data_IF_988851429725
#
_entry.id   IF_988851429725
#
_cell.length_a   1.000
_cell.length_b   1.000
_cell.length_c   1.000
_cell.angle_alpha   90.00
_cell.angle_beta   90.00
_cell.angle_gamma   90.00
#
_symmetry.space_group_name_H-M   'P 1'
#
loop_
_entity.id
_entity.type
_entity.pdbx_description
1 polymer ?
#
# COMPACT_ATOMS: atom_id res chain seq x y z
N UNK A 1 -4.40 10.37 -26.76
CA UNK A 1 -3.53 10.49 -25.93
C UNK A 1 -4.16 8.50 -25.55
N UNK A 2 -3.44 7.43 -26.40
CA UNK A 2 -4.55 6.30 -26.69
C UNK A 2 -3.64 5.75 -24.62
N UNK A 3 -5.14 5.29 -23.90
CA UNK A 3 -4.98 4.90 -22.85
C UNK A 3 -4.72 3.34 -22.90
N UNK A 4 -3.39 2.92 -22.38
CA UNK A 4 -3.10 1.50 -22.81
C UNK A 4 -4.27 0.84 -21.64
N UNK A 5 -5.33 -0.22 -21.87
CA UNK A 5 -5.94 -0.91 -20.60
C UNK A 5 -4.80 -1.61 -19.71
N UNK A 6 -5.05 -2.01 -18.14
CA UNK A 6 -4.27 -2.54 -17.41
C UNK A 6 -3.68 -3.84 -18.15
N UNK A 7 -4.39 -4.67 -18.18
CA UNK A 7 -4.10 -5.59 -19.23
C UNK A 7 -2.64 -5.89 -20.50
N UNK A 8 -3.29 -4.62 -21.25
CA UNK A 8 -2.10 -4.16 -22.04
C UNK A 8 -1.01 -4.24 -21.22
N UNK A 9 -0.82 -3.19 -20.60
CA UNK A 9 0.10 -2.65 -19.53
C UNK A 9 0.76 -3.68 -19.25
N UNK A 10 0.14 -4.86 -18.28
CA UNK A 10 0.83 -6.00 -17.84
C UNK A 10 1.47 -7.03 -18.33
N UNK A 11 0.95 -6.84 -19.68
CA UNK A 11 1.49 -8.32 -20.94
C UNK A 11 2.80 -7.53 -21.73
N UNK A 12 2.77 -6.56 -21.68
CA UNK A 12 3.65 -5.44 -22.00
C UNK A 12 4.98 -5.62 -21.21
N UNK A 13 4.44 -5.36 -19.70
CA UNK A 13 5.71 -5.69 -18.56
C UNK A 13 6.28 -6.88 -18.70
N UNK A 14 5.77 -8.18 -18.43
CA UNK A 14 5.57 -9.20 -18.00
C UNK A 14 6.47 -10.11 -19.35
N UNK A 15 6.35 -9.90 -20.94
CA UNK A 15 6.55 -9.85 -21.98
C UNK A 15 8.49 -10.16 -22.08
N UNK A 16 9.24 -9.41 -21.04
CA UNK A 16 10.67 -9.66 -21.09
C UNK A 16 10.83 -10.91 -20.32
N UNK A 17 10.16 -10.55 -19.58
CA UNK A 17 10.82 -11.98 -18.33
C UNK A 17 11.18 -13.60 -19.06
N UNK A 18 12.30 -13.91 -18.31
CA UNK A 18 12.77 -15.35 -18.51
C UNK A 18 11.47 -16.25 -18.38
N UNK A 19 11.54 -17.29 -19.55
CA UNK A 19 10.70 -18.66 -19.24
C UNK A 19 11.38 -19.50 -19.29
N UNK A 20 12.65 -19.84 -19.01
CA UNK A 20 13.10 -21.12 -19.20
C UNK A 20 13.98 -21.17 -18.02
N UNK A 21 14.16 -20.22 -17.39
CA UNK A 21 15.61 -19.69 -16.03
C UNK A 21 15.52 -20.87 -14.54
N UNK A 22 14.53 -20.90 -14.61
CA UNK A 22 14.10 -21.97 -13.22
C UNK A 22 12.92 -22.76 -13.41
N UNK A 23 13.31 -24.30 -13.08
CA UNK A 23 12.58 -25.93 -13.45
C UNK A 23 11.17 -25.38 -12.61
N UNK A 24 10.20 -25.87 -13.37
CA UNK A 24 8.35 -25.95 -13.25
C UNK A 24 8.28 -24.18 -12.88
N UNK A 25 8.82 -23.25 -12.38
CA UNK A 25 8.42 -22.37 -12.11
C UNK A 25 9.50 -21.07 -12.83
N UNK A 26 9.20 -20.35 -13.98
CA UNK A 26 10.25 -19.23 -14.66
C UNK A 26 9.47 -18.83 -14.21
N UNK A 27 10.45 -17.23 -14.43
CA UNK A 27 10.17 -16.16 -13.81
C UNK A 27 9.23 -15.35 -13.83
N UNK A 28 8.40 -15.35 -15.74
CA UNK A 28 7.07 -15.24 -15.64
C UNK A 28 6.08 -15.83 -15.40
N UNK A 29 6.11 -16.94 -14.98
CA UNK A 29 5.21 -17.81 -14.09
C UNK A 29 4.71 -17.14 -13.11
N UNK A 30 6.17 -17.38 -12.24
CA UNK A 30 5.81 -16.82 -11.26
C UNK A 30 5.66 -15.63 -10.74
N UNK A 31 5.92 -14.50 -11.56
CA UNK A 31 5.37 -13.03 -11.26
C UNK A 31 4.15 -13.35 -11.71
N UNK A 32 3.63 -13.82 -12.57
CA UNK A 32 2.21 -13.97 -13.36
C UNK A 32 1.32 -14.87 -12.11
N UNK A 33 2.00 -15.71 -11.04
CA UNK A 33 1.36 -16.30 -9.97
C UNK A 33 1.08 -14.83 -9.13
N UNK A 34 2.29 -14.25 -8.83
CA UNK A 34 1.41 -13.34 -7.62
C UNK A 34 0.35 -11.76 -7.86
N UNK A 35 0.30 -11.74 -9.10
CA UNK A 35 -0.50 -10.69 -9.93
C UNK A 35 -1.70 -10.99 -9.61
N UNK A 36 -1.81 -12.55 -9.98
CA UNK A 36 -3.22 -13.68 -10.11
C UNK A 36 -3.74 -13.16 -8.74
N UNK A 37 -2.66 -13.62 -7.43
CA UNK A 37 -3.20 -13.49 -6.33
C UNK A 37 -3.27 -11.95 -5.95
N UNK A 38 -2.91 -10.92 -5.75
CA UNK A 38 -3.34 -9.86 -5.65
C UNK A 38 -4.14 -9.05 -6.60
N UNK A 39 -4.52 -9.60 -7.66
CA UNK A 39 -5.21 -8.53 -8.69
C UNK A 39 -6.85 -9.56 -8.58
N UNK A 40 -7.18 -10.80 -8.27
CA UNK A 40 -7.89 -11.57 -8.46
C UNK A 40 -8.50 -11.46 -6.75
N UNK A 41 -9.68 -11.17 -6.61
CA UNK A 41 -10.12 -11.10 -5.56
C UNK A 41 -11.23 -12.23 -5.30
N UNK A 42 -11.60 -13.10 -6.19
CA UNK A 42 -11.89 -14.39 -5.37
C UNK A 42 -10.88 -15.37 -5.23
N UNK A 43 -9.78 -15.15 -5.26
CA UNK A 43 -8.52 -15.88 -4.83
C UNK A 43 -8.14 -15.28 -2.94
N UNK A 44 -8.91 -16.26 -1.89
CA UNK A 44 -8.68 -16.01 -0.96
C UNK A 44 -7.20 -16.14 -0.25
N UNK A 45 -6.52 -17.65 -0.74
CA UNK A 45 -4.69 -17.71 -0.42
C UNK A 45 -4.14 -18.36 -1.85
N UNK A 46 -2.76 -18.21 -1.44
CA UNK A 46 -1.96 -18.94 -2.82
C UNK A 46 -2.24 -20.51 -3.29
N UNK A 47 -2.88 -21.13 -1.55
CA UNK A 47 -3.06 -22.23 -2.24
C UNK A 47 -4.24 -23.05 -3.17
N UNK A 48 -5.16 -21.81 -2.89
CA UNK A 48 -6.81 -21.48 -3.84
C UNK A 48 -6.36 -21.33 -5.54
N UNK A 49 -4.76 -20.52 -5.25
CA UNK A 49 -4.66 -19.95 -6.68
C UNK A 49 -3.58 -21.55 -7.69
N UNK A 50 -3.14 -22.40 -6.60
CA UNK A 50 -2.60 -23.38 -7.06
C UNK A 50 -3.43 -24.30 -7.03
N UNK A 51 -4.61 -24.97 -5.88
CA UNK A 51 -5.65 -25.66 -7.14
C UNK A 51 -6.27 -25.12 -8.29
N UNK A 52 -6.32 -23.90 -8.41
CA UNK A 52 -7.10 -23.45 -9.92
C UNK A 52 -6.09 -23.89 -10.85
N UNK A 53 -5.06 -23.28 -10.66
CA UNK A 53 -3.74 -23.53 -11.68
C UNK A 53 -3.57 -25.37 -12.09
N UNK A 54 -3.48 -26.00 -11.01
CA UNK A 54 -3.58 -27.59 -11.13
C UNK A 54 -4.55 -28.24 -11.90
N UNK A 55 -5.70 -27.53 -11.37
CA UNK A 55 -6.92 -27.83 -12.27
C UNK A 55 -6.98 -27.59 -14.38
N UNK A 56 -6.06 -26.38 -13.76
CA UNK A 56 -5.89 -26.16 -15.63
C UNK A 56 -4.75 -26.90 -16.23
N UNK A 57 -4.23 -28.10 -15.46
CA UNK A 57 -3.13 -28.61 -15.84
C UNK A 57 -1.42 -27.81 -15.51
N UNK A 58 -1.37 -26.81 -15.15
CA UNK A 58 -0.57 -26.33 -14.51
C UNK A 58 0.45 -26.80 -13.13
N UNK A 59 1.07 -28.02 -13.14
CA UNK A 59 1.25 -27.96 -11.68
C UNK A 59 2.15 -27.70 -10.73
N UNK A 60 1.46 -26.63 -9.96
CA UNK A 60 2.16 -25.99 -9.01
C UNK A 60 1.85 -26.48 -7.21
N UNK A 61 2.94 -26.64 -6.62
CA UNK A 61 3.16 -27.20 -5.61
C UNK A 61 3.71 -26.07 -4.90
N UNK A 62 3.13 -25.70 -3.51
CA UNK A 62 3.85 -24.95 -2.40
C UNK A 62 4.87 -25.07 -2.18
N UNK A 63 5.67 -26.43 -2.78
CA UNK A 63 7.04 -26.64 -2.05
C UNK A 63 7.48 -25.97 -3.58
N UNK A 64 7.36 -26.24 -4.57
CA UNK A 64 7.77 -25.83 -6.07
C UNK A 64 7.74 -24.20 -5.96
N UNK A 65 6.87 -23.57 -5.70
CA UNK A 65 6.78 -21.70 -4.92
C UNK A 65 7.59 -21.48 -3.98
N UNK A 66 7.81 -22.13 -2.88
CA UNK A 66 8.48 -21.60 -1.95
C UNK A 66 9.97 -21.58 -2.57
N UNK A 67 10.52 -22.75 -2.95
CA UNK A 67 12.05 -22.99 -3.33
C UNK A 67 12.12 -21.97 -4.30
N UNK A 68 11.27 -21.77 -5.88
CA UNK A 68 11.64 -20.48 -6.30
C UNK A 68 11.99 -18.85 -5.73
N UNK A 69 10.77 -19.04 -4.60
CA UNK A 69 10.51 -17.45 -4.23
C UNK A 69 11.88 -17.49 -3.40
N UNK A 70 12.64 -18.27 -3.11
CA UNK A 70 14.46 -18.33 -2.10
C UNK A 70 15.36 -18.30 -2.91
N UNK A 71 15.18 -18.16 -4.05
CA UNK A 71 16.25 -17.91 -5.27
C UNK A 71 16.01 -16.82 -6.08
N UNK A 72 14.87 -15.68 -5.89
CA UNK A 72 14.52 -15.28 -6.60
C UNK A 72 15.02 -13.47 -6.31
N UNK A 73 15.82 -13.04 -7.14
CA UNK A 73 16.28 -11.46 -7.03
C UNK A 73 14.83 -10.68 -6.62
N UNK A 74 15.12 -10.47 -5.39
CA UNK A 74 13.68 -8.83 -5.51
C UNK A 74 13.89 -8.07 -6.54
N UNK A 75 14.93 -7.38 -7.04
CA UNK A 75 15.46 -7.02 -8.23
C UNK A 75 14.43 -7.21 -9.48
N UNK A 76 13.52 -8.29 -9.80
CA UNK A 76 12.73 -8.48 -10.86
C UNK A 76 11.54 -7.44 -10.29
N UNK A 77 11.29 -7.67 -9.49
CA UNK A 77 9.36 -6.91 -8.22
C UNK A 77 10.24 -5.81 -8.43
N UNK A 78 11.01 -4.70 -7.69
CA UNK A 78 11.56 -3.74 -8.15
C UNK A 78 11.61 -2.87 -9.42
N UNK A 79 12.27 -3.78 -10.42
CA UNK A 79 11.86 -3.45 -11.95
C UNK A 79 10.62 -3.30 -12.45
N UNK A 80 9.34 -4.14 -12.27
CA UNK A 80 7.95 -4.24 -12.69
C UNK A 80 7.38 -3.13 -11.62
N UNK A 81 7.93 -2.98 -10.78
CA UNK A 81 6.77 -1.85 -9.66
C UNK A 81 7.38 -0.62 -10.79
N UNK A 82 8.75 -0.51 -10.63
CA UNK A 82 9.05 0.46 -11.55
C UNK A 82 8.96 1.22 -12.72
N UNK A 83 8.44 0.17 -13.41
CA UNK A 83 7.77 -0.03 -15.17
C UNK A 83 6.95 0.61 -14.48
N UNK A 84 5.84 0.05 -13.92
CA UNK A 84 4.32 0.35 -13.51
C UNK A 84 4.41 1.72 -12.97
N UNK A 85 5.14 2.06 -12.40
CA UNK A 85 5.16 3.88 -12.01
C UNK A 85 5.36 4.56 -12.68
N UNK A 86 6.59 4.12 -13.92
CA UNK A 86 6.50 5.34 -15.14
C UNK A 86 5.29 4.74 -16.38
N UNK A 87 4.71 4.27 -16.26
CA UNK A 87 3.55 3.92 -17.31
C UNK A 87 2.91 4.79 -16.50
N UNK A 88 1.89 4.68 -15.02
CA UNK A 88 1.40 5.74 -14.40
C UNK A 88 1.61 7.00 -14.54
N UNK A 89 2.55 7.63 -13.99
CA UNK A 89 3.37 8.91 -14.73
C UNK A 89 3.10 9.28 -15.97
N UNK A 90 3.17 8.35 -17.01
CA UNK A 90 3.04 9.14 -18.57
C UNK A 90 1.71 8.88 -18.62
N UNK A 91 0.61 8.21 -18.41
CA UNK A 91 -1.28 8.48 -18.19
C UNK A 91 -0.94 10.32 -17.68
N UNK A 92 -0.56 10.16 -16.15
CA UNK A 92 -0.85 11.09 -15.24
C UNK A 92 -0.53 12.69 -16.00
N UNK A 93 0.80 12.46 -16.82
CA UNK A 93 0.93 14.07 -17.08
C UNK A 93 1.90 15.13 -16.79
N UNK A 94 1.64 16.31 -17.15
CA UNK A 94 2.24 17.67 -15.90
C UNK A 94 1.56 17.58 -14.86
N UNK A 95 2.09 18.05 -13.75
CA UNK A 95 1.21 17.98 -12.54
C UNK A 95 0.93 19.41 -12.63
N UNK A 96 -0.57 19.77 -12.33
CA UNK A 96 -1.63 21.29 -12.55
C UNK A 96 -1.67 21.45 -11.12
N UNK A 97 -2.30 20.65 -10.01
CA UNK A 97 -2.43 20.95 -8.66
C UNK A 97 -1.79 20.64 -7.59
N UNK A 98 -2.09 20.65 -6.56
CA UNK A 98 -1.27 20.22 -5.25
C UNK A 98 -1.77 18.73 -5.63
N UNK A 99 -0.49 18.25 -5.04
CA UNK A 99 -1.41 16.10 -4.83
C UNK A 99 -1.70 15.76 -3.50
N UNK A 100 -2.54 14.84 -3.32
CA UNK A 100 -2.97 14.34 -2.52
C UNK A 100 -2.00 13.02 -1.93
N UNK A 101 -1.92 13.11 -0.45
CA UNK A 101 -1.09 12.45 0.02
C UNK A 101 -1.63 11.77 1.14
N UNK A 102 -2.56 10.60 0.75
CA UNK A 102 -3.78 9.56 1.65
C UNK A 102 -2.52 8.91 2.56
N UNK A 103 -2.95 8.69 3.81
CA UNK A 103 -2.01 8.06 4.98
C UNK A 103 -3.16 6.82 5.39
N UNK A 104 -2.33 5.57 5.53
CA UNK A 104 -3.25 4.49 5.81
C UNK A 104 -2.11 4.25 6.74
N UNK A 105 -3.13 2.59 7.13
CA UNK A 105 -2.28 1.38 8.25
C UNK A 105 -2.88 -0.10 7.22
N UNK A 106 -1.24 -0.91 7.22
CA UNK A 106 -1.92 -1.94 6.73
C UNK A 106 -1.16 -2.94 8.09
N UNK A 107 -2.11 -4.12 8.70
CA UNK A 107 -1.61 -5.24 9.24
C UNK A 107 -1.08 -5.94 8.71
N UNK A 108 0.10 -6.33 8.98
CA UNK A 108 0.62 -7.54 7.81
C UNK A 108 0.75 -8.39 9.32
N UNK A 109 0.56 -9.80 9.25
CA UNK A 109 0.66 -10.99 9.92
C UNK A 109 2.06 -11.62 9.52
N UNK A 110 2.51 -12.05 11.25
CA UNK A 110 3.66 -12.49 11.21
C UNK A 110 3.55 -14.00 11.23
N UNK A 111 4.43 -14.69 10.39
CA UNK A 111 4.34 -16.36 10.25
C UNK A 111 5.65 -16.80 10.94
N UNK A 112 7.14 -15.81 11.35
CA UNK A 112 8.06 -16.35 12.06
C UNK A 112 7.66 -16.54 13.12
N UNK A 113 8.02 -18.09 13.43
CA UNK A 113 8.23 -18.70 15.13
C UNK A 113 9.00 -18.31 15.84
N UNK A 114 10.36 -17.66 15.26
CA UNK A 114 11.01 -16.36 16.88
C UNK A 114 10.48 -15.47 16.60
N UNK A 115 9.50 -14.59 15.72
CA UNK A 115 8.86 -13.59 16.34
C UNK A 115 7.65 -13.78 17.29
N UNK A 116 6.90 -14.93 16.82
CA UNK A 116 5.90 -15.39 17.85
C UNK A 116 6.38 -15.71 18.76
N UNK A 117 6.96 -16.59 19.51
CA UNK A 117 8.01 -16.89 20.72
C UNK A 117 8.57 -15.74 21.37
N UNK A 118 8.34 -14.37 20.72
CA UNK A 118 8.44 -13.02 21.89
C UNK A 118 7.63 -12.46 21.32
N UNK A 119 6.20 -12.60 21.12
CA UNK A 119 5.23 -12.55 21.88
C UNK A 119 4.59 -11.04 19.98
N UNK A 120 5.70 -11.47 19.41
CA UNK A 120 4.82 -10.60 17.79
C UNK A 120 4.01 -11.56 16.93
N UNK A 121 2.64 -11.28 16.60
CA UNK A 121 1.78 -11.86 15.98
C UNK A 121 1.87 -10.84 14.61
N UNK A 122 1.85 -10.10 14.66
CA UNK A 122 1.74 -9.12 13.48
C UNK A 122 2.68 -7.63 13.23
N UNK A 123 2.63 -7.27 12.25
CA UNK A 123 3.02 -5.95 12.53
C UNK A 123 1.97 -5.30 11.67
N UNK A 124 2.18 -3.66 11.62
CA UNK A 124 1.43 -2.56 11.52
C UNK A 124 2.29 -1.71 10.77
N UNK A 125 2.03 -1.52 9.23
CA UNK A 125 2.87 -0.48 8.44
C UNK A 125 2.07 0.72 8.21
N UNK A 126 2.51 1.58 8.82
CA UNK A 126 2.10 3.24 8.07
C UNK A 126 2.71 3.69 6.73
N UNK A 127 1.93 4.32 6.02
CA UNK A 127 2.82 4.53 5.06
C UNK A 127 1.83 6.13 4.42
N UNK A 128 2.19 6.66 3.41
CA UNK A 128 1.34 7.51 2.81
C UNK A 128 1.64 7.44 1.48
N UNK A 129 0.89 7.81 0.48
CA UNK A 129 1.03 7.64 -1.33
C UNK A 129 1.06 8.87 -1.62
N UNK A 130 1.81 9.60 -2.19
CA UNK A 130 1.81 10.69 -3.56
C UNK A 130 0.85 10.47 -4.89
N UNK A 131 -0.46 10.82 -4.47
CA UNK A 131 -1.39 10.77 -5.73
C UNK A 131 -0.91 10.96 -6.72
N UNK A 132 0.54 11.37 -6.66
CA UNK A 132 0.78 11.84 -7.91
C UNK A 132 1.80 11.07 -8.91
N UNK A 133 2.83 11.27 -8.14
CA UNK A 133 3.96 10.47 -7.93
C UNK A 133 3.85 9.04 -7.82
N UNK A 134 2.84 8.39 -6.98
CA UNK A 134 2.92 7.43 -6.46
C UNK A 134 4.10 6.52 -5.45
N UNK A 135 5.12 7.62 -5.44
CA UNK A 135 6.20 7.02 -4.67
C UNK A 135 5.39 7.15 -2.58
N UNK A 136 5.35 6.13 -2.16
CA UNK A 136 5.20 5.77 -0.66
C UNK A 136 6.04 6.79 -0.11
N UNK A 137 5.47 7.24 1.13
CA UNK A 137 6.52 8.28 1.76
C UNK A 137 6.32 8.10 3.70
N UNK A 138 6.05 8.62 4.66
CA UNK A 138 6.24 8.18 5.96
C UNK A 138 6.21 6.50 6.19
N UNK A 139 7.08 5.77 6.20
CA UNK A 139 7.00 4.34 6.31
C UNK A 139 7.53 4.21 7.42
N UNK A 140 6.71 3.90 8.83
CA UNK A 140 6.77 2.97 9.77
C UNK A 140 6.03 1.99 10.36
N UNK A 141 7.26 0.94 10.60
CA UNK A 141 7.02 -0.61 10.70
C UNK A 141 6.98 -0.39 12.21
N UNK A 142 5.81 -0.69 12.87
CA UNK A 142 5.38 -0.87 14.45
C UNK A 142 5.32 -1.89 14.78
N UNK A 143 5.62 -2.61 15.89
CA UNK A 143 5.83 -4.36 16.07
C UNK A 143 4.60 -4.31 16.94
N UNK A 144 3.17 -5.15 16.82
CA UNK A 144 2.62 -5.10 18.01
C UNK A 144 0.83 -4.35 17.44
N UNK A 145 -0.01 -4.26 18.28
CA UNK A 145 -1.15 -3.60 17.92
C UNK A 145 -1.84 -2.00 18.28
N UNK A 146 -0.41 -1.48 18.15
CA UNK A 146 -0.74 0.09 17.81
C UNK A 146 -1.62 0.49 17.33
N UNK A 147 -2.30 1.44 17.78
CA UNK A 147 -3.73 2.57 17.13
C UNK A 147 -2.82 3.73 16.22
N UNK A 148 -3.59 4.10 15.66
CA UNK A 148 -2.93 4.61 14.11
C UNK A 148 -2.54 5.95 14.79
N UNK A 149 -3.62 6.93 15.30
CA UNK A 149 -3.28 7.90 16.33
C UNK A 149 -2.02 8.54 16.55
N UNK A 150 -1.64 6.98 17.79
CA UNK A 150 -0.70 6.84 18.49
C UNK A 150 1.20 6.85 17.66
N UNK A 151 1.10 6.19 16.71
CA UNK A 151 2.24 6.21 16.13
C UNK A 151 2.28 6.10 15.01
N UNK A 152 1.33 6.77 14.18
CA UNK A 152 1.32 7.21 12.73
C UNK A 152 1.83 8.72 12.41
N UNK A 153 2.60 9.57 13.86
CA UNK A 153 3.34 10.96 13.53
C UNK A 153 4.03 11.11 12.32
N UNK A 154 4.97 10.21 12.96
CA UNK A 154 5.85 10.16 11.57
C UNK A 154 5.66 9.97 10.63
N UNK A 155 4.90 9.34 10.51
CA UNK A 155 4.11 9.50 8.36
C UNK A 155 3.03 10.59 8.23
N UNK A 156 2.52 11.13 9.12
CA UNK A 156 2.08 12.76 9.32
C UNK A 156 2.86 13.70 9.05
N UNK A 157 4.22 13.69 9.75
CA UNK A 157 5.37 14.46 9.44
C UNK A 157 5.68 14.67 7.82
N UNK A 158 5.59 12.94 7.84
CA UNK A 158 6.62 12.83 6.00
C UNK A 158 6.01 13.58 5.23
N UNK A 159 4.16 13.95 5.16
CA UNK A 159 3.37 14.71 4.13
C UNK A 159 4.47 15.30 3.30
N UNK A 160 4.44 15.60 2.03
CA UNK A 160 5.05 16.79 1.40
C UNK A 160 4.95 18.13 1.25
N UNK A 161 5.61 18.77 1.31
CA UNK A 161 4.95 20.13 0.89
C UNK A 161 4.14 20.07 -0.29
N UNK A 162 3.42 21.58 -0.33
CA UNK A 162 1.93 21.78 -1.11
C UNK A 162 1.67 20.37 -1.66
N UNK A 163 1.19 19.21 -0.81
CA UNK A 163 0.43 18.17 -0.83
C UNK A 163 -0.55 18.56 0.58
N UNK A 164 -2.05 18.12 -0.10
CA UNK A 164 -2.86 17.37 1.17
C UNK A 164 -2.85 16.40 1.54
N UNK A 165 -2.42 16.26 2.92
CA UNK A 165 -2.54 15.11 3.75
C UNK A 165 -4.36 14.71 4.31
N UNK A 166 -4.41 13.33 3.64
CA UNK A 166 -5.80 12.82 3.93
C UNK A 166 -5.51 11.40 5.15
N UNK A 167 -6.44 11.47 5.64
CA UNK A 167 -6.81 10.65 6.80
C UNK A 167 -7.69 10.31 7.11
N UNK A 168 -8.08 8.87 7.98
CA UNK A 168 -9.23 8.43 7.89
C UNK A 168 -9.59 8.47 9.61
N UNK A 169 -10.43 8.40 10.13
CA UNK A 169 -10.83 8.41 11.61
C UNK A 169 -9.61 7.62 12.36
N UNK A 170 -9.01 6.42 12.27
CA UNK A 170 -8.20 5.51 12.96
C UNK A 170 -6.62 6.64 13.34
N UNK A 171 -6.49 7.44 12.77
CA UNK A 171 -5.65 8.55 13.21
C UNK A 171 -6.16 10.27 13.70
N UNK A 172 -7.42 9.90 14.22
CA UNK A 172 -8.40 11.11 14.75
C UNK A 172 -7.91 11.31 16.39
N UNK A 173 -7.52 11.99 16.39
CA UNK A 173 -7.32 12.26 18.21
C UNK A 173 -7.30 14.11 18.23
N UNK A 174 -7.70 13.95 19.67
CA UNK A 174 -7.41 15.78 19.91
C UNK A 174 -6.16 16.09 19.80
N UNK A 175 -5.61 15.60 20.49
CA UNK A 175 -3.78 15.64 20.00
C UNK A 175 -3.61 16.39 18.52
N UNK A 176 -3.97 15.38 17.79
CA UNK A 176 -3.67 15.24 16.42
C UNK A 176 -4.37 16.75 16.14
N UNK A 177 -5.24 16.95 16.16
CA UNK A 177 -5.91 18.05 15.46
C UNK A 177 -5.60 18.73 16.19
N UNK A 178 -4.47 19.53 17.35
CA UNK A 178 -4.23 20.49 17.92
C UNK A 178 -3.40 20.96 16.84
N UNK A 179 -2.32 19.99 17.03
CA UNK A 179 -0.74 19.51 16.13
C UNK A 179 -1.16 20.25 14.44
N UNK A 180 -2.01 19.63 14.34
CA UNK A 180 -2.46 19.75 12.38
C UNK A 180 -3.03 21.27 12.76
N UNK A 181 -3.56 22.02 13.24
CA UNK A 181 -3.95 23.42 13.27
C UNK A 181 -3.09 24.20 13.17
N UNK A 182 -1.54 23.75 14.02
CA UNK A 182 -0.42 24.59 14.34
C UNK A 182 0.59 24.92 12.60
N UNK A 183 0.01 23.63 11.94
CA UNK A 183 0.44 23.89 10.84
C UNK A 183 0.37 24.58 9.49
N UNK A 184 0.65 25.71 9.59
CA UNK A 184 0.27 27.18 8.66
C UNK A 184 0.30 26.71 7.51
N UNK A 185 1.62 26.08 7.00
CA UNK A 185 1.94 25.82 5.39
C UNK A 185 1.36 24.41 5.12
N UNK A 186 0.68 23.77 5.83
CA UNK A 186 0.42 22.42 5.21
C UNK A 186 -1.30 22.54 5.28
N UNK A 187 -2.05 21.68 4.03
CA UNK A 187 -3.47 21.42 4.25
C UNK A 187 -4.09 19.83 4.81
N UNK A 188 -4.97 19.58 5.64
CA UNK A 188 -4.96 18.08 5.66
C UNK A 188 -6.70 17.99 5.89
N UNK A 189 -6.87 17.18 5.03
CA UNK A 189 -8.57 16.30 5.55
C UNK A 189 -8.41 15.25 6.12
N UNK A 190 -8.99 15.56 7.57
CA UNK A 190 -9.25 14.33 8.43
C UNK A 190 -10.37 13.68 8.71
N UNK A 191 -10.94 12.73 8.85
CA UNK A 191 -12.42 12.04 9.10
C UNK A 191 -12.48 11.98 10.47
N UNK A 192 -12.73 12.74 11.19
CA UNK A 192 -13.42 12.95 12.63
C UNK A 192 -14.17 11.64 12.74
N UNK A 193 -14.16 11.09 14.28
CA UNK A 193 -14.93 9.70 14.90
C UNK A 193 -16.50 10.44 14.80
N UNK A 194 -17.36 9.57 14.99
CA UNK A 194 -18.62 10.05 15.02
C UNK A 194 -19.20 10.42 16.35
N UNK A 195 -18.00 9.75 17.58
CA UNK A 195 -18.85 10.33 18.98
C UNK A 195 -17.74 12.15 19.24
N UNK A 196 -17.51 12.32 17.98
CA UNK A 196 -17.07 13.97 18.28
C UNK A 196 -17.93 14.78 18.04
N UNK A 197 -18.41 16.02 19.10
CA UNK A 197 -19.46 16.89 18.38
C UNK A 197 -18.24 17.96 17.90
N UNK A 198 -19.44 18.23 16.70
CA UNK A 198 -19.18 19.12 15.62
C UNK A 198 -19.79 20.82 15.78
N UNK A 199 -19.77 22.06 16.19
CA UNK A 199 -20.79 22.89 16.37
C UNK A 199 -20.02 24.39 16.03
N UNK A 200 -21.07 24.25 14.65
CA UNK A 200 -20.90 25.91 13.90
C UNK A 200 -20.83 26.70 14.52
N UNK A 201 -19.97 28.32 14.44
CA UNK A 201 -20.28 29.19 14.56
C UNK A 201 -19.97 30.06 13.51
N UNK A 202 -21.02 31.18 14.55
CA UNK A 202 -21.12 32.69 13.61
C UNK A 202 -20.00 33.14 12.43
N UNK A 203 -18.81 32.44 12.72
CA UNK A 203 -17.84 33.13 11.85
C UNK A 203 -17.07 32.31 10.92
N UNK A 204 -18.12 31.27 10.46
CA UNK A 204 -18.12 29.96 9.53
C UNK A 204 -16.94 29.29 9.68
N UNK A 205 -16.48 29.11 10.78
CA UNK A 205 -15.62 28.18 11.75
C UNK A 205 -16.55 26.96 12.29
N UNK A 206 -15.71 26.21 12.55
CA UNK A 206 -16.26 24.71 13.64
C UNK A 206 -15.36 24.71 14.20
N UNK A 207 -16.05 24.30 15.88
CA UNK A 207 -15.58 23.68 16.88
C UNK A 207 -15.68 22.02 17.10
N UNK A 208 -14.43 21.35 17.31
CA UNK A 208 -14.54 20.15 17.02
C UNK A 208 -14.27 19.84 18.50
N UNK A 209 -14.89 19.08 18.87
CA UNK A 209 -15.17 18.03 20.51
C UNK A 209 -15.70 18.99 21.84
N UNK A 210 -15.80 18.32 22.86
CA UNK A 210 -15.71 19.56 23.99
C UNK A 210 -14.45 19.69 24.10
N UNK A 211 -14.78 21.00 25.26
CA UNK A 211 -13.22 20.80 26.14
C UNK A 211 -13.16 20.55 27.30
#
# INVERSE_FOLDING_TARGET
MIVRSFPKVIKSILRPLPRNDYPVLNTFLFISCWLEYVMDKSIVSMQDLFKRLNTQGIDLKISNFSKASKRRDSQVFLNIINQLKKELRRQKGKRKARSYFPIDSTVISLTSKLLWSQGYHQVKLFCGLDSWTSEPGGIVIHFGQGHDHKYGQKTVESIPEKTVGIMDRGFASSERIKELKEKQNKAFVLRIKNNVTLEMLDDGNSQVGKD
#
